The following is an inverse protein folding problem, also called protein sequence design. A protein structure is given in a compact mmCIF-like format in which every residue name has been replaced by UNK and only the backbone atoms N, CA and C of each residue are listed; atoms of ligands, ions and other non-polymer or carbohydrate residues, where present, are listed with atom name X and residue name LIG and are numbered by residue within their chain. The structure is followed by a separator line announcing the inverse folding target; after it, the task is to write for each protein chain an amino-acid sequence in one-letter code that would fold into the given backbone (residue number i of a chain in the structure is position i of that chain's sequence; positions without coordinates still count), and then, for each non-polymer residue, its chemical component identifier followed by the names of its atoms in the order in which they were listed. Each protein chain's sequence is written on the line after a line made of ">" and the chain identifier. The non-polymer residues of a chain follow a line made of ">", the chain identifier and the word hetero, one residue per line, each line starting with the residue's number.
data_IF_035606472430
#
_entry.id   IF_035606472430
#
_cell.length_a   1.000
_cell.length_b   1.000
_cell.length_c   1.000
_cell.angle_alpha   90.00
_cell.angle_beta   90.00
_cell.angle_gamma   90.00
#
_symmetry.space_group_name_H-M   'P 1'
#
loop_
_entity.id
_entity.type
_entity.pdbx_description
1 polymer ?
#
# COMPACT_ATOMS: atom_id res chain seq x y z
N UNK A 1 13.66 15.39 -0.59
CA UNK A 1 14.10 13.82 -1.86
C UNK A 1 12.45 13.70 -2.37
N UNK A 2 12.31 13.82 -3.74
CA UNK A 2 11.12 13.54 -4.70
C UNK A 2 10.86 12.13 -4.18
N UNK A 3 9.35 11.75 -4.05
CA UNK A 3 8.97 10.26 -4.43
C UNK A 3 9.20 9.91 -5.51
N UNK A 4 9.61 8.56 -5.68
CA UNK A 4 9.64 7.72 -6.87
C UNK A 4 8.83 7.05 -7.13
N UNK A 5 8.26 6.42 -8.16
CA UNK A 5 7.77 4.83 -8.18
C UNK A 5 8.46 4.27 -8.91
N UNK A 6 8.25 2.29 -8.46
CA UNK A 6 8.86 1.42 -9.28
C UNK A 6 8.02 0.10 -9.94
N UNK A 7 8.22 -0.38 -10.73
CA UNK A 7 7.44 -1.73 -10.96
C UNK A 7 6.36 -1.58 -11.98
N UNK A 8 5.67 -1.96 -12.38
CA UNK A 8 4.77 -2.03 -13.42
C UNK A 8 3.44 -0.90 -12.90
N UNK A 9 2.81 0.06 -13.71
CA UNK A 9 1.31 0.88 -13.38
C UNK A 9 0.23 0.32 -12.78
N UNK A 10 -0.33 0.48 -11.75
CA UNK A 10 -1.62 0.24 -11.02
C UNK A 10 -2.09 0.86 -11.62
N UNK A 11 -2.80 1.90 -12.68
CA UNK A 11 -3.41 2.72 -13.43
C UNK A 11 -3.98 4.01 -12.78
N UNK A 12 -3.44 4.33 -11.60
CA UNK A 12 -3.35 5.93 -10.65
C UNK A 12 -2.74 6.78 -11.10
N UNK A 13 -3.05 8.15 -11.81
CA UNK A 13 -2.52 9.27 -11.85
C UNK A 13 -1.31 9.03 -11.14
N UNK A 14 -0.81 8.82 -10.16
CA UNK A 14 0.63 9.49 -9.68
C UNK A 14 1.59 8.20 -10.61
N UNK A 15 1.23 7.15 -11.04
CA UNK A 15 2.04 6.75 -11.73
C UNK A 15 2.24 7.39 -13.01
N UNK A 16 1.84 8.21 -14.26
CA UNK A 16 2.14 9.15 -14.73
C UNK A 16 3.34 10.29 -14.45
N UNK A 17 2.84 10.91 -13.07
CA UNK A 17 3.55 11.86 -12.75
C UNK A 17 4.94 11.96 -12.34
N UNK A 18 4.99 10.58 -11.64
CA UNK A 18 6.37 10.37 -10.76
C UNK A 18 7.61 9.25 -12.03
N UNK A 19 8.60 10.44 -11.72
CA UNK A 19 10.00 9.07 -12.47
C UNK A 19 10.02 7.67 -11.36
N UNK A 20 10.27 6.82 -12.46
CA UNK A 20 10.34 5.60 -12.54
C UNK A 20 11.84 5.29 -12.50
N UNK A 21 11.60 4.52 -11.04
CA UNK A 21 13.24 3.72 -10.94
C UNK A 21 12.97 2.10 -10.79
N UNK A 22 14.03 1.61 -10.80
CA UNK A 22 14.63 0.13 -10.85
C UNK A 22 13.79 -0.58 -9.88
N UNK A 23 13.21 -1.45 -10.17
CA UNK A 23 12.60 -2.66 -8.63
C UNK A 23 13.40 -2.46 -7.52
N UNK A 24 13.36 -2.37 -6.39
CA UNK A 24 14.15 -3.01 -4.88
C UNK A 24 13.86 -3.81 -4.84
N UNK A 25 14.59 -5.16 -5.98
CA UNK A 25 13.91 -6.64 -5.30
C UNK A 25 15.00 -7.16 -3.98
N UNK A 26 14.09 -7.79 -3.29
CA UNK A 26 14.69 -8.58 -2.50
C UNK A 26 14.62 -7.69 -0.86
N UNK A 27 14.33 -6.45 -1.12
CA UNK A 27 14.68 -4.89 -0.27
C UNK A 27 13.02 -5.64 0.84
N UNK A 28 13.06 -5.30 1.68
CA UNK A 28 11.78 -5.70 2.21
C UNK A 28 10.93 -4.42 2.28
N UNK A 29 9.31 -4.48 1.97
CA UNK A 29 8.68 -3.52 2.18
C UNK A 29 8.54 -2.83 3.36
N UNK A 30 8.61 -1.68 3.62
CA UNK A 30 8.95 -1.05 4.80
C UNK A 30 7.24 -0.86 6.08
N UNK A 31 6.17 -1.56 5.38
CA UNK A 31 4.97 -1.62 6.00
C UNK A 31 5.02 -3.42 6.01
N UNK A 32 4.38 -4.10 4.90
CA UNK A 32 4.19 -5.72 5.54
C UNK A 32 5.74 -6.32 5.89
N UNK A 33 6.92 -5.84 5.07
CA UNK A 33 8.10 -6.57 5.87
C UNK A 33 8.05 -7.67 4.57
N UNK A 34 7.63 -8.06 3.66
CA UNK A 34 7.63 -8.99 2.82
C UNK A 34 8.58 -8.50 1.63
N UNK A 35 9.35 -9.30 1.48
CA UNK A 35 10.37 -8.57 0.07
C UNK A 35 9.80 -8.25 -1.15
N UNK A 36 10.40 -7.20 -1.69
CA UNK A 36 9.57 -6.74 -3.11
C UNK A 36 10.32 -7.52 -4.28
N UNK A 37 9.12 -8.65 -4.75
CA UNK A 37 9.65 -9.41 -5.88
C UNK A 37 9.49 -8.76 -7.21
N UNK A 38 10.03 -9.87 -8.31
CA UNK A 38 9.65 -9.36 -9.98
C UNK A 38 7.93 -9.17 -9.78
N UNK A 39 7.51 -8.08 -11.00
CA UNK A 39 6.25 -7.83 -11.26
C UNK A 39 5.80 -7.22 -9.55
N UNK A 40 6.25 -6.51 -8.76
CA UNK A 40 6.18 -5.68 -7.75
C UNK A 40 5.98 -4.79 -8.74
N UNK A 41 4.90 -3.53 -8.19
CA UNK A 41 4.65 -2.50 -8.23
C UNK A 41 5.05 -1.22 -6.91
N UNK A 42 5.02 0.01 -7.00
CA UNK A 42 5.26 1.01 -5.76
C UNK A 42 5.37 2.16 -5.71
N UNK A 43 6.24 2.64 -4.37
CA UNK A 43 7.00 3.70 -4.52
C UNK A 43 7.83 3.57 -3.27
N UNK A 44 9.12 4.64 -3.81
CA UNK A 44 9.90 4.74 -2.72
C UNK A 44 9.32 6.33 -1.93
N UNK A 45 9.61 5.94 -0.53
CA UNK A 45 9.12 6.70 0.29
C UNK A 45 9.91 7.23 1.08
N UNK A 46 10.31 8.98 1.13
CA UNK A 46 11.52 9.35 2.08
C UNK A 46 11.64 9.08 3.53
N UNK A 47 12.39 8.18 4.33
CA UNK A 47 12.15 7.98 5.62
C UNK A 47 13.28 8.85 6.53
N UNK A 48 12.85 9.54 7.79
CA UNK A 48 13.86 10.50 8.36
C UNK A 48 14.09 9.25 9.92
N UNK A 49 15.57 8.89 10.36
CA UNK A 49 16.50 8.85 9.37
C UNK A 49 16.63 7.78 8.23
N UNK A 50 17.82 7.92 7.31
CA UNK A 50 17.30 6.59 6.47
C UNK A 50 16.94 6.49 4.93
N UNK A 51 16.89 7.41 4.90
CA UNK A 51 16.49 7.89 3.15
C UNK A 51 15.37 6.91 2.82
N UNK A 52 15.04 7.07 1.31
CA UNK A 52 14.05 6.47 0.95
C UNK A 52 13.73 5.03 1.20
N UNK A 53 12.34 4.70 1.46
CA UNK A 53 12.48 2.92 1.48
C UNK A 53 11.34 2.56 0.29
N UNK A 54 11.01 1.75 0.17
CA UNK A 54 10.15 0.32 -0.42
C UNK A 54 8.83 0.59 0.46
N UNK A 55 7.79 0.65 -0.54
CA UNK A 55 6.43 0.62 -0.33
C UNK A 55 5.90 -0.34 -1.36
N UNK A 56 5.36 -1.75 -1.77
CA UNK A 56 4.10 -2.09 -2.82
C UNK A 56 3.08 -0.66 -2.33
N UNK A 57 2.58 -0.61 -3.69
CA UNK A 57 1.78 0.48 -3.92
C UNK A 57 0.40 0.17 -2.91
N UNK A 58 0.18 -1.57 -2.81
CA UNK A 58 -1.36 -1.52 -1.95
C UNK A 58 -1.03 -1.37 -0.54
N UNK A 59 0.15 -1.81 0.06
CA UNK A 59 0.97 -1.21 1.39
C UNK A 59 0.71 -0.15 1.24
N UNK A 60 1.36 0.92 0.50
CA UNK A 60 1.03 2.60 0.88
C UNK A 60 -0.28 3.02 1.23
N UNK A 61 -1.19 2.58 -0.22
CA UNK A 61 -2.58 2.89 0.07
C UNK A 61 -3.31 2.33 1.52
N UNK A 62 -3.00 1.33 1.51
CA UNK A 62 -3.60 1.03 2.72
C UNK A 62 -3.05 1.63 4.37
N UNK A 63 -2.37 2.20 4.57
CA UNK A 63 -1.63 3.35 5.17
C UNK A 63 -2.03 4.94 5.07
N UNK A 64 -2.65 5.04 4.10
CA UNK A 64 -3.50 6.43 3.57
C UNK A 64 -4.95 6.56 4.21
N UNK A 65 -5.67 5.09 3.52
CA UNK A 65 -7.13 4.89 3.42
C UNK A 65 -7.52 4.03 4.70
N UNK A 66 -6.83 3.46 5.29
CA UNK A 66 -6.97 2.26 5.99
C UNK A 66 -7.19 1.36 5.81
N UNK A 67 -7.60 0.63 6.86
CA UNK A 67 -7.66 -1.62 6.49
C UNK A 67 -8.84 -1.45 5.94
N UNK A 68 -9.92 -2.45 5.44
CA UNK A 68 -10.74 -2.77 4.72
C UNK A 68 -11.56 -2.66 5.61
N UNK A 69 -12.02 -2.94 6.94
CA UNK A 69 -12.94 -2.73 7.47
C UNK A 69 -13.24 -1.52 8.01
N UNK A 70 -12.17 -0.48 7.73
CA UNK A 70 -12.59 0.81 8.43
C UNK A 70 -13.22 1.65 6.86
N UNK A 71 -12.75 1.05 5.82
CA UNK A 71 -13.36 1.37 4.32
C UNK A 71 -14.75 0.74 4.85
N UNK A 72 -15.18 -0.13 4.96
CA UNK A 72 -16.14 -0.74 4.90
C UNK A 72 -17.60 -0.12 5.90
N UNK A 73 -16.87 0.61 7.44
CA UNK A 73 -17.10 1.57 7.76
C UNK A 73 -18.17 0.47 9.07
N UNK A 74 -17.11 -0.92 9.09
CA UNK A 74 -17.01 -2.06 10.16
C UNK A 74 -16.31 -1.70 11.68
N UNK A 75 -14.92 -0.68 11.36
CA UNK A 75 -14.18 -0.90 11.92
C UNK A 75 -14.59 0.08 13.14
N UNK A 76 -13.61 -0.14 14.50
CA UNK A 76 -14.24 0.70 15.63
C UNK A 76 -14.35 2.05 15.58
N UNK A 77 -13.44 2.32 14.71
CA UNK A 77 -13.22 4.21 14.40
C UNK A 77 -14.51 4.69 13.64
N UNK A 78 -15.45 3.84 13.30
CA UNK A 78 -16.18 4.31 12.65
C UNK A 78 -17.82 3.66 12.98
N UNK A 79 -17.57 3.56 14.48
CA UNK A 79 -18.73 2.93 15.31
C UNK A 79 -19.29 1.59 15.13
N UNK A 80 -18.23 0.86 14.39
CA UNK A 80 -18.43 -0.73 14.41
C UNK A 80 -17.96 -1.45 15.43
N UNK A 81 -17.19 -2.93 15.57
CA UNK A 81 -16.93 -3.81 16.05
C UNK A 81 -15.65 -4.22 16.03
N UNK A 82 -14.91 -4.42 14.76
CA UNK A 82 -14.16 -5.03 13.36
C UNK A 82 -12.79 -4.08 13.89
N UNK A 83 -11.86 -4.79 14.32
CA UNK A 83 -10.53 -4.09 13.95
C UNK A 83 -9.97 -3.81 12.70
N UNK A 84 -9.05 -2.91 12.28
CA UNK A 84 -9.58 -1.99 10.63
C UNK A 84 -8.89 -3.53 9.38
N UNK A 85 -8.03 -4.15 10.26
CA UNK A 85 -8.05 -5.52 8.57
C UNK A 85 -8.21 -6.75 9.44
N UNK A 86 -9.16 -7.25 8.64
CA UNK A 86 -9.99 -8.43 8.93
C UNK A 86 -8.60 -9.58 9.89
N UNK A 87 -9.53 -10.32 11.15
CA UNK A 87 -8.15 -11.38 11.46
C UNK A 87 -7.72 -12.81 10.81
N UNK A 88 -6.51 -13.10 10.77
CA UNK A 88 -6.52 -14.09 10.21
C UNK A 88 -5.35 -14.22 9.50
N UNK A 89 -5.25 -12.66 8.48
CA UNK A 89 -4.37 -12.04 7.42
C UNK A 89 -3.62 -11.66 7.53
N UNK A 90 -2.48 -11.58 6.28
CA UNK A 90 -0.92 -11.31 6.47
C UNK A 90 -1.11 -9.98 6.42
N UNK A 91 -0.35 -9.00 6.42
CA UNK A 91 -0.19 -7.92 6.70
C UNK A 91 -0.09 -7.38 4.97
N UNK A 92 0.55 -8.12 3.69
CA UNK A 92 0.18 -8.14 2.24
C UNK A 92 -1.25 -8.31 2.23
N UNK A 93 -1.56 -9.24 2.96
CA UNK A 93 -3.56 -9.69 2.27
C UNK A 93 -4.27 -8.78 2.43
N UNK A 94 -3.97 -7.98 4.14
CA UNK A 94 -4.43 -6.95 4.55
C UNK A 94 -4.41 -5.74 3.59
N UNK A 95 -3.08 -5.05 2.86
CA UNK A 95 -3.33 -4.10 2.01
C UNK A 95 -4.09 -4.37 0.88
N UNK A 96 -3.65 -5.81 0.32
CA UNK A 96 -4.85 -6.31 -0.64
C UNK A 96 -6.30 -5.84 -0.55
N UNK A 97 -6.99 -6.44 0.53
CA UNK A 97 -8.53 -6.33 0.85
C UNK A 97 -8.53 -5.16 0.81
N UNK A 98 -7.83 -4.38 1.58
CA UNK A 98 -7.77 -2.56 1.80
C UNK A 98 -8.02 -2.20 -0.13
N UNK A 99 -7.72 -2.20 -0.22
CA UNK A 99 -7.15 -1.35 -2.13
C UNK A 99 -8.95 -2.08 -2.25
N UNK A 100 -8.89 -3.59 -2.59
CA UNK A 100 -9.94 -4.26 -3.15
C UNK A 100 -11.17 -2.90 -2.83
N UNK A 101 -11.75 -3.25 -0.90
CA UNK A 101 -12.43 -2.56 -0.32
C UNK A 101 -12.87 -0.92 -0.77
N UNK A 102 -11.40 -0.25 -1.01
CA UNK A 102 -11.51 0.82 -1.74
C UNK A 102 -12.40 1.08 -3.37
N UNK A 103 -11.41 0.18 -3.95
CA UNK A 103 -12.19 0.05 -5.79
C UNK A 103 -13.89 -0.71 -5.10
N UNK A 104 -14.26 -1.47 -4.62
CA UNK A 104 -15.83 -1.42 -4.25
C UNK A 104 -16.45 -0.53 -4.33
N UNK A 105 -15.80 0.74 -3.60
CA UNK A 105 -16.66 1.94 -3.28
C UNK A 105 -16.64 3.16 -4.40
N UNK A 106 -16.29 2.49 -5.39
CA UNK A 106 -15.95 3.17 -7.17
C UNK A 106 -14.77 3.70 -6.81
N UNK A 107 -14.01 3.93 -6.06
CA UNK A 107 -12.83 4.48 -6.21
C UNK A 107 -11.37 3.92 -7.26
N UNK A 108 -10.75 4.76 -8.25
CA UNK A 108 -9.60 3.65 -8.99
C UNK A 108 -8.57 4.96 -8.96
#
# INVERSE_FOLDING_TARGET
>A
MPMTRFGPSWGAPICQDLTTVEPPLGQPCAWCHDPISDGDGGLMIPHLPGGPRPYHWQCHTRQITGGANHIRGQCTCCGGTEPPDPPGVTRREAAILAVIAFEDRGFR
#
